data_IF_652309494594
#
_entry.id   IF_652309494594
#
_cell.length_a   1.000
_cell.length_b   1.000
_cell.length_c   1.000
_cell.angle_alpha   90.00
_cell.angle_beta   90.00
_cell.angle_gamma   90.00
#
_symmetry.space_group_name_H-M   'P 1'
#
loop_
_entity.id
_entity.type
_entity.pdbx_description
1 polymer ?
#
# COMPACT_ATOMS: atom_id res chain seq x y z
N UNK A 1 -19.75 -15.05 -21.23
CA UNK A 1 -18.23 -14.17 -22.34
C UNK A 1 -18.21 -13.29 -21.62
N UNK A 2 -17.17 -12.69 -20.64
CA UNK A 2 -16.35 -11.32 -20.58
C UNK A 2 -15.57 -11.04 -21.79
N UNK A 3 -15.82 -9.72 -21.81
CA UNK A 3 -15.35 -9.05 -23.55
C UNK A 3 -14.12 -8.78 -23.48
N UNK A 4 -13.02 -8.10 -24.33
CA UNK A 4 -12.05 -8.64 -24.28
C UNK A 4 -11.16 -7.31 -23.27
N UNK A 5 -11.87 -6.46 -23.74
CA UNK A 5 -11.42 -5.11 -22.39
C UNK A 5 -11.56 -5.21 -21.35
N UNK A 6 -12.89 -5.97 -20.60
CA UNK A 6 -13.10 -6.55 -19.61
C UNK A 6 -11.30 -7.93 -18.91
N UNK A 7 -11.26 -8.38 -20.08
CA UNK A 7 -10.11 -9.11 -19.29
C UNK A 7 -8.84 -8.59 -19.34
N UNK A 8 -8.29 -7.42 -20.03
CA UNK A 8 -7.42 -6.36 -20.00
C UNK A 8 -7.31 -5.75 -18.76
N UNK A 9 -8.83 -5.17 -18.33
CA UNK A 9 -9.00 -4.62 -16.82
C UNK A 9 -8.46 -5.79 -15.77
N UNK A 10 -8.93 -6.85 -15.66
CA UNK A 10 -8.95 -7.99 -14.72
C UNK A 10 -7.56 -8.40 -14.66
N UNK A 11 -6.63 -8.60 -16.06
CA UNK A 11 -5.30 -8.90 -15.77
C UNK A 11 -4.45 -7.62 -15.17
N UNK A 12 -4.75 -6.65 -15.79
CA UNK A 12 -4.20 -5.08 -14.67
C UNK A 12 -4.42 -5.22 -13.06
N UNK A 13 -5.63 -4.90 -12.87
CA UNK A 13 -6.12 -5.20 -11.62
C UNK A 13 -4.91 -6.55 -11.26
N UNK A 14 -5.14 -7.27 -11.49
CA UNK A 14 -4.50 -8.36 -10.67
C UNK A 14 -2.89 -7.83 -10.39
N UNK A 15 -2.20 -7.72 -12.17
CA UNK A 15 -0.88 -7.39 -12.01
C UNK A 15 -0.80 -6.13 -10.95
N UNK A 16 -1.64 -5.30 -10.65
CA UNK A 16 -1.27 -4.53 -9.83
C UNK A 16 -1.40 -4.75 -8.39
N UNK A 17 -2.58 -5.43 -7.69
CA UNK A 17 -2.51 -6.23 -6.82
C UNK A 17 -1.19 -6.89 -5.67
N UNK A 18 -0.30 -7.90 -7.25
CA UNK A 18 0.59 -8.67 -7.16
C UNK A 18 1.69 -8.08 -7.60
N UNK A 19 1.97 -6.84 -7.84
CA UNK A 19 3.23 -6.03 -7.64
C UNK A 19 2.72 -4.78 -7.39
N UNK A 20 2.28 -4.25 -6.20
CA UNK A 20 1.62 -2.83 -5.46
C UNK A 20 3.17 -2.11 -5.26
N UNK A 21 3.99 -2.85 -4.71
CA UNK A 21 5.38 -1.92 -4.11
C UNK A 21 5.99 -1.60 -6.34
N UNK A 22 6.13 -2.14 -6.80
CA UNK A 22 6.31 -2.21 -8.42
C UNK A 22 5.54 -0.96 -9.13
N UNK A 23 4.10 -0.99 -8.90
CA UNK A 23 3.61 -0.18 -9.12
C UNK A 23 4.00 1.28 -8.16
N UNK A 24 3.95 1.61 -7.18
CA UNK A 24 4.54 2.80 -6.39
C UNK A 24 5.73 3.39 -6.61
N UNK A 25 6.40 2.43 -6.91
CA UNK A 25 8.82 2.37 -7.17
C UNK A 25 8.18 3.09 -8.60
N UNK A 26 7.25 2.86 -9.62
CA UNK A 26 7.22 3.31 -10.87
C UNK A 26 6.91 4.52 -11.26
N UNK A 27 5.46 5.22 -10.10
CA UNK A 27 4.78 6.10 -10.35
C UNK A 27 5.81 7.36 -8.97
N UNK A 28 6.66 6.78 -8.32
CA UNK A 28 7.56 7.92 -7.99
C UNK A 28 8.87 8.28 -8.95
N UNK A 29 9.39 7.38 -10.07
CA UNK A 29 9.96 7.43 -10.79
C UNK A 29 9.38 8.00 -11.85
N UNK A 30 7.56 8.26 -12.32
CA UNK A 30 7.23 8.67 -12.98
C UNK A 30 7.17 10.61 -12.55
N UNK A 31 7.49 10.51 -11.64
CA UNK A 31 7.22 12.34 -10.56
C UNK A 31 5.50 11.87 -10.75
N UNK A 32 4.58 10.95 -10.59
CA UNK A 32 3.49 11.24 -10.08
C UNK A 32 2.99 11.18 -8.33
N UNK A 33 4.43 10.49 -7.76
CA UNK A 33 4.00 10.61 -6.38
C UNK A 33 5.24 11.30 -6.08
N UNK A 34 5.51 11.87 -4.62
CA UNK A 34 6.79 12.64 -4.14
C UNK A 34 7.80 11.20 -3.53
N UNK A 35 8.95 11.21 -3.59
CA UNK A 35 10.05 10.65 -3.42
C UNK A 35 10.05 10.76 -1.47
N UNK A 36 10.08 11.71 -1.34
CA UNK A 36 9.70 11.55 0.62
C UNK A 36 9.20 10.44 1.47
N UNK A 37 8.33 10.21 0.33
CA UNK A 37 6.94 9.02 0.88
C UNK A 37 8.40 7.48 0.94
N UNK A 38 9.05 7.45 0.02
CA UNK A 38 10.46 6.22 0.51
C UNK A 38 11.16 6.32 1.56
N UNK A 39 11.48 7.83 1.85
CA UNK A 39 12.69 7.83 2.86
C UNK A 39 11.87 8.66 4.18
N UNK A 40 11.32 8.42 4.71
CA UNK A 40 10.43 9.21 5.63
C UNK A 40 11.48 9.90 6.90
N UNK A 41 11.96 11.21 6.71
CA UNK A 41 12.50 11.80 8.07
C UNK A 41 12.59 11.01 9.35
N UNK A 42 12.03 10.36 10.04
CA UNK A 42 12.16 9.33 10.92
C UNK A 42 12.78 8.09 10.58
N UNK A 43 14.16 8.04 9.39
CA UNK A 43 14.74 7.03 9.33
C UNK A 43 14.04 5.69 9.02
N UNK A 44 12.83 5.12 9.05
CA UNK A 44 12.43 4.37 9.21
C UNK A 44 12.50 3.58 7.50
N UNK A 45 12.60 2.61 6.92
CA UNK A 45 12.78 2.22 5.73
C UNK A 45 10.98 1.37 5.47
N UNK A 46 10.73 2.12 4.34
CA UNK A 46 9.33 1.62 3.51
C UNK A 46 9.57 0.22 2.82
N UNK A 47 9.19 -1.02 3.06
CA UNK A 47 9.83 -2.28 2.53
C UNK A 47 8.77 -3.00 1.54
N UNK A 48 7.76 -2.89 2.19
CA UNK A 48 6.29 -3.29 1.22
C UNK A 48 5.17 -2.25 0.84
N UNK A 49 4.80 -2.19 -0.15
CA UNK A 49 3.60 -0.91 -0.36
C UNK A 49 2.43 -1.78 -0.79
N UNK A 50 1.07 -1.72 0.73
CA UNK A 50 -0.31 -2.11 0.19
C UNK A 50 -1.48 -1.56 0.36
N UNK A 51 -1.99 -1.52 -1.28
CA UNK A 51 -3.27 -1.02 -1.11
C UNK A 51 -4.61 -1.25 -0.11
N UNK A 52 -4.66 -0.48 0.69
CA UNK A 52 -5.63 -0.25 1.46
C UNK A 52 -6.88 0.33 1.39
N UNK A 53 -8.15 -0.30 2.30
CA UNK A 53 -9.40 0.74 1.97
C UNK A 53 -9.23 2.34 3.00
N UNK A 54 -10.14 3.38 2.86
CA UNK A 54 -9.82 4.42 3.26
C UNK A 54 -9.74 4.17 5.07
N UNK A 55 -10.67 3.28 5.44
CA UNK A 55 -11.00 2.73 6.95
C UNK A 55 -9.74 2.66 7.22
N UNK A 56 -9.16 1.51 6.74
CA UNK A 56 -8.03 0.74 6.69
C UNK A 56 -6.77 1.77 7.10
N UNK A 57 -6.84 2.60 6.30
CA UNK A 57 -5.40 4.11 6.05
C UNK A 57 -5.54 4.66 7.38
N UNK A 58 -6.89 4.95 7.91
CA UNK A 58 -7.14 5.69 8.89
C UNK A 58 -6.49 5.39 10.05
N UNK A 59 -6.88 3.94 10.36
CA UNK A 59 -6.70 2.94 11.41
C UNK A 59 -5.18 3.03 11.71
N UNK A 60 -4.66 3.05 10.31
CA UNK A 60 -2.96 2.62 10.12
C UNK A 60 -2.49 4.06 10.96
N UNK A 61 -3.26 5.50 9.82
CA UNK A 61 -2.50 6.71 10.49
C UNK A 61 -2.44 7.14 12.15
N UNK A 62 -3.40 6.72 12.98
CA UNK A 62 -3.53 6.80 14.08
C UNK A 62 -2.57 5.64 14.84
N UNK A 63 -1.80 4.95 14.09
CA UNK A 63 -1.00 4.01 14.45
C UNK A 63 0.81 4.66 14.49
N UNK A 64 0.37 6.02 13.53
CA UNK A 64 1.65 6.59 12.96
C UNK A 64 2.29 5.92 12.17
N UNK A 65 1.29 4.59 11.10
CA UNK A 65 2.02 4.12 9.87
C UNK A 65 2.17 5.31 8.65
N UNK A 66 3.14 4.96 8.00
CA UNK A 66 3.04 5.67 6.58
C UNK A 66 2.26 4.94 5.94
N UNK A 67 1.43 6.08 5.25
CA UNK A 67 -0.04 6.35 4.48
C UNK A 67 0.47 7.27 2.90
N UNK A 68 0.41 6.61 1.83
CA UNK A 68 0.35 7.61 0.65
C UNK A 68 -1.38 7.70 0.02
N UNK A 69 -1.98 8.59 -0.11
CA UNK A 69 -3.06 9.72 -0.22
C UNK A 69 -3.30 10.07 -1.58
N UNK A 70 -2.78 9.37 -2.76
CA UNK A 70 -2.63 9.53 -3.64
C UNK A 70 -3.29 9.14 -4.79
N UNK A 71 -3.76 9.99 -5.82
CA UNK A 71 -4.08 9.40 -7.11
C UNK A 71 -5.80 8.31 -6.50
N UNK A 72 -6.60 8.96 -5.80
CA UNK A 72 -7.68 8.50 -5.49
C UNK A 72 -7.27 6.83 -4.54
N UNK A 73 -6.08 6.88 -4.34
CA UNK A 73 -5.89 5.53 -3.54
C UNK A 73 -4.78 5.66 -2.19
N UNK A 74 -5.57 4.38 -1.70
CA UNK A 74 -4.77 4.44 -0.49
C UNK A 74 -3.60 3.49 -0.19
N UNK A 75 -2.06 3.77 0.00
CA UNK A 75 -0.77 2.93 -0.15
C UNK A 75 -0.44 2.92 1.58
N UNK A 76 -0.11 1.92 2.21
CA UNK A 76 0.45 1.93 3.37
C UNK A 76 1.96 1.26 3.26
N UNK A 77 2.94 1.51 3.69
CA UNK A 77 3.85 1.86 3.38
C UNK A 77 4.38 0.88 4.87
N UNK A 78 4.47 -0.35 4.57
CA UNK A 78 5.38 -1.16 5.51
C UNK A 78 6.46 -1.17 5.60
N UNK A 79 7.11 -1.36 6.64
CA UNK A 79 8.32 -1.70 7.16
C UNK A 79 8.57 -2.78 7.55
N UNK A 80 8.32 -3.94 6.78
CA UNK A 80 8.37 -4.96 6.96
C UNK A 80 8.08 -6.40 6.12
N UNK A 81 9.01 -7.02 6.30
CA UNK A 81 8.38 -7.88 4.89
C UNK A 81 8.60 -9.53 5.01
N UNK A 82 7.90 -10.53 4.12
CA UNK A 82 8.24 -12.15 4.33
C UNK A 82 7.05 -12.51 5.16
N UNK A 83 6.81 -12.12 6.33
CA UNK A 83 5.69 -12.73 7.21
C UNK A 83 4.28 -12.03 6.91
N UNK A 84 3.19 -12.54 6.76
CA UNK A 84 1.62 -13.00 6.74
C UNK A 84 1.24 -11.22 7.03
N UNK A 85 0.10 -10.44 6.95
CA UNK A 85 -0.13 -9.23 7.42
C UNK A 85 -1.13 -9.19 8.72
N UNK A 86 -1.43 -10.49 8.95
CA UNK A 86 -2.14 -11.00 10.74
C UNK A 86 -1.22 -10.97 11.46
N UNK A 87 -0.27 -11.55 10.99
CA UNK A 87 0.85 -11.04 12.07
C UNK A 87 1.74 -9.88 12.50
N UNK A 88 1.07 -8.69 11.49
CA UNK A 88 1.93 -7.64 12.03
C UNK A 88 1.44 -7.17 13.32
N UNK A 89 1.91 -6.42 13.68
CA UNK A 89 1.94 -5.81 15.04
C UNK A 89 0.56 -4.75 14.86
N UNK A 90 0.91 -3.89 14.07
CA UNK A 90 -0.27 -2.90 14.16
C UNK A 90 -1.39 -3.62 13.61
N UNK A 91 -1.66 -4.80 12.70
CA UNK A 91 -3.23 -5.08 12.35
C UNK A 91 -3.49 -6.01 13.71
N UNK A 92 -2.81 -6.89 14.50
CA UNK A 92 -3.26 -7.01 15.86
C UNK A 92 -3.60 -6.19 16.65
N UNK A 93 -2.98 -4.91 17.04
CA UNK A 93 -3.49 -3.83 17.32
C UNK A 93 -4.64 -3.03 16.61
N UNK A 94 -4.84 -2.84 15.42
CA UNK A 94 -6.26 -2.25 15.14
C UNK A 94 -7.35 -3.25 14.98
N UNK A 95 -7.76 -4.71 14.97
CA UNK A 95 -8.17 -5.85 15.27
C UNK A 95 -8.60 -6.10 16.63
N UNK A 96 -7.38 -6.04 17.63
CA UNK A 96 -7.70 -6.44 18.85
C UNK A 96 -8.30 -5.45 19.70
N UNK A 97 -8.50 -4.27 19.39
CA UNK A 97 -9.01 -3.32 19.91
C UNK A 97 -10.74 -3.56 19.56
N UNK A 98 -11.50 -4.26 20.24
CA UNK A 98 -12.67 -4.77 20.36
C UNK A 98 -13.12 -4.09 21.77
#
# INVERSE_FOLDING_TARGET
MYNTQEKAKQMTDNHVLWGQSSVIEELIQAGKIDEEYLYPFNGEEVLEWWLVTSWLANRLREQGEIIIDELGCHWWGRMSSGQAIYMDHVMQEICGKD
#
